data_IF_559158013566
#
_entry.id   IF_559158013566
#
_cell.length_a   1.000
_cell.length_b   1.000
_cell.length_c   1.000
_cell.angle_alpha   90.00
_cell.angle_beta   90.00
_cell.angle_gamma   90.00
#
_symmetry.space_group_name_H-M   'P 1'
#
loop_
_entity.id
_entity.type
_entity.pdbx_description
1 polymer ?
#
# COMPACT_ATOMS: atom_id res chain seq x y z
N UNK A 1 -30.47 24.25 6.50
CA UNK A 1 -29.91 23.32 7.07
C UNK A 1 -29.50 22.52 5.89
N UNK A 2 -29.47 22.54 4.77
CA UNK A 2 -29.60 21.95 3.29
C UNK A 2 -28.48 22.00 2.62
N UNK A 3 -27.52 22.46 2.63
CA UNK A 3 -26.12 22.62 2.29
C UNK A 3 -25.01 21.38 1.97
N UNK A 4 -25.23 21.03 3.82
CA UNK A 4 -24.06 20.16 4.34
C UNK A 4 -25.04 18.95 3.84
N UNK A 5 -26.12 18.62 3.83
CA UNK A 5 -26.51 17.12 3.72
C UNK A 5 -26.28 16.75 2.18
N UNK A 6 -26.54 17.90 1.40
CA UNK A 6 -26.64 18.00 0.00
C UNK A 6 -24.96 17.57 -0.46
N UNK A 7 -23.99 18.01 0.38
CA UNK A 7 -22.32 17.83 -0.37
C UNK A 7 -22.07 16.51 0.47
N UNK A 8 -22.58 16.09 1.52
CA UNK A 8 -22.29 14.86 2.78
C UNK A 8 -22.77 13.72 1.55
N UNK A 9 -24.09 13.84 1.06
CA UNK A 9 -24.72 12.85 -0.34
C UNK A 9 -23.55 12.89 -1.29
N UNK A 10 -23.40 13.72 -1.82
CA UNK A 10 -22.80 13.49 -2.99
C UNK A 10 -21.02 13.26 -2.67
N UNK A 11 -20.53 13.34 -1.08
CA UNK A 11 -19.19 12.88 -1.80
C UNK A 11 -19.01 11.30 -0.98
N UNK A 12 -19.85 10.82 0.00
CA UNK A 12 -20.51 9.18 -0.22
C UNK A 12 -20.72 8.87 -1.17
N UNK A 13 -21.63 9.40 -2.43
CA UNK A 13 -21.99 8.43 -3.73
C UNK A 13 -20.64 8.81 -4.23
N UNK A 14 -19.60 9.86 -4.73
CA UNK A 14 -18.24 9.96 -5.04
C UNK A 14 -17.24 8.76 -4.31
N UNK A 15 -17.62 8.59 -3.25
CA UNK A 15 -16.38 7.34 -2.79
C UNK A 15 -17.18 6.26 -3.28
N UNK A 16 -18.38 6.10 -2.81
CA UNK A 16 -18.86 4.65 -2.94
C UNK A 16 -18.73 4.29 -4.64
N UNK A 17 -18.93 5.55 -5.77
CA UNK A 17 -18.65 5.45 -6.92
C UNK A 17 -16.97 4.52 -7.79
N UNK A 18 -15.99 5.52 -6.49
CA UNK A 18 -14.39 5.29 -6.81
C UNK A 18 -14.17 4.56 -6.45
N UNK A 19 -15.10 3.32 -5.20
CA UNK A 19 -14.89 2.31 -4.60
C UNK A 19 -14.97 0.88 -5.51
N UNK A 20 -16.50 1.59 -6.16
CA UNK A 20 -17.04 0.70 -7.12
C UNK A 20 -16.51 0.27 -8.02
N UNK A 21 -15.78 1.59 -8.68
CA UNK A 21 -15.23 1.28 -9.68
C UNK A 21 -13.82 0.77 -9.40
N UNK A 22 -12.54 0.93 -8.34
CA UNK A 22 -11.34 0.49 -8.50
C UNK A 22 -11.65 -1.15 -7.97
N UNK A 23 -13.10 -1.45 -7.29
CA UNK A 23 -12.83 -2.85 -6.93
C UNK A 23 -13.34 -3.76 -8.05
N UNK A 24 -14.64 -3.24 -8.89
CA UNK A 24 -14.55 -3.49 -10.13
C UNK A 24 -14.03 -3.89 -11.34
N UNK A 25 -13.26 -2.78 -10.92
CA UNK A 25 -12.16 -2.73 -11.93
C UNK A 25 -11.43 -4.29 -12.30
N UNK A 26 -11.17 -5.23 -11.25
CA UNK A 26 -11.04 -6.45 -10.97
C UNK A 26 -11.96 -7.34 -11.33
N UNK A 27 -13.37 -7.04 -11.89
CA UNK A 27 -14.50 -8.01 -11.64
C UNK A 27 -14.92 -7.62 -13.38
N UNK A 28 -15.00 -6.40 -13.93
CA UNK A 28 -15.38 -5.97 -15.16
C UNK A 28 -14.30 -7.08 -16.04
N UNK A 29 -12.63 -7.23 -15.64
CA UNK A 29 -12.18 -8.45 -16.53
C UNK A 29 -12.72 -9.81 -16.20
N UNK A 30 -13.79 -9.81 -16.90
CA UNK A 30 -14.43 -11.55 -16.92
C UNK A 30 -13.99 -12.15 -17.95
N UNK A 31 -12.29 -11.76 -18.03
CA UNK A 31 -11.40 -12.81 -18.44
C UNK A 31 -11.09 -13.39 -17.07
N UNK A 32 -10.95 -14.55 -16.88
CA UNK A 32 -9.77 -15.19 -15.71
C UNK A 32 -8.31 -14.80 -15.28
N UNK A 33 -8.44 -13.75 -14.88
CA UNK A 33 -6.82 -13.01 -14.53
C UNK A 33 -6.07 -13.68 -13.74
N UNK A 34 -5.87 -15.00 -14.29
CA UNK A 34 -4.47 -15.77 -14.32
C UNK A 34 -3.41 -14.70 -13.49
N UNK A 35 -3.65 -15.02 -11.99
CA UNK A 35 -2.62 -13.44 -11.46
C UNK A 35 -0.92 -14.17 -12.33
N UNK A 36 -1.18 -12.77 -13.01
CA UNK A 36 0.00 -13.31 -14.01
C UNK A 36 1.13 -13.45 -13.13
N UNK A 37 2.17 -14.46 -13.59
CA UNK A 37 3.28 -14.98 -12.77
C UNK A 37 3.98 -14.15 -11.94
N UNK A 38 4.22 -13.01 -12.27
CA UNK A 38 4.90 -11.95 -11.55
C UNK A 38 4.64 -11.23 -10.13
N UNK A 39 3.39 -11.39 -10.13
CA UNK A 39 2.18 -11.11 -9.14
C UNK A 39 2.07 -11.82 -8.10
N UNK A 40 1.94 -13.37 -8.87
CA UNK A 40 2.26 -14.69 -7.82
C UNK A 40 3.15 -14.57 -7.14
N UNK A 41 4.66 -14.54 -7.83
CA UNK A 41 5.81 -14.58 -7.27
C UNK A 41 5.94 -13.23 -6.45
N UNK A 42 5.84 -12.37 -6.76
CA UNK A 42 5.48 -10.83 -6.17
C UNK A 42 4.94 -11.16 -4.91
N UNK A 43 3.63 -11.48 -4.63
CA UNK A 43 2.67 -11.74 -3.31
C UNK A 43 3.44 -12.96 -2.44
N UNK A 44 4.10 -13.96 -2.84
CA UNK A 44 4.74 -14.97 -1.96
C UNK A 44 5.96 -13.61 -1.50
N UNK A 45 6.70 -12.60 -1.72
CA UNK A 45 7.54 -12.06 -1.74
C UNK A 45 7.06 -10.78 -0.68
N UNK A 46 5.61 -10.66 -0.40
CA UNK A 46 5.25 -9.48 -0.11
C UNK A 46 5.28 -9.37 1.42
N UNK A 47 5.15 -10.52 1.98
CA UNK A 47 5.63 -10.67 3.80
C UNK A 47 6.95 -10.10 4.06
N UNK A 48 8.53 -10.49 3.16
CA UNK A 48 9.27 -10.37 3.62
C UNK A 48 9.70 -9.37 3.09
N UNK A 49 9.24 -8.68 1.74
CA UNK A 49 9.32 -7.33 1.86
C UNK A 49 9.27 -6.59 2.70
N UNK A 50 7.97 -6.55 2.99
CA UNK A 50 7.54 -5.73 4.08
C UNK A 50 8.07 -5.55 5.51
N UNK A 51 8.43 -6.91 6.17
CA UNK A 51 9.36 -7.13 7.39
C UNK A 51 10.67 -6.48 6.87
N UNK A 52 10.92 -6.26 5.64
CA UNK A 52 12.23 -6.23 5.38
C UNK A 52 12.51 -4.45 5.60
N UNK A 53 11.51 -4.20 4.97
CA UNK A 53 11.36 -2.45 4.81
C UNK A 53 10.70 -2.10 6.17
N UNK A 54 9.84 -2.40 7.37
CA UNK A 54 10.45 -2.35 9.02
C UNK A 54 11.77 -2.12 9.27
N UNK A 55 12.11 -3.77 9.36
CA UNK A 55 13.35 -3.90 9.79
C UNK A 55 14.80 -2.97 9.38
N UNK A 56 14.69 -2.80 8.30
CA UNK A 56 16.19 -2.03 7.49
C UNK A 56 16.05 -1.28 8.26
N UNK A 57 15.11 0.12 8.48
CA UNK A 57 15.47 1.47 8.95
C UNK A 57 15.46 0.99 10.61
N UNK A 58 14.65 0.23 11.10
CA UNK A 58 15.47 -0.11 12.57
C UNK A 58 16.64 -0.56 12.76
N UNK A 59 17.45 -1.54 11.95
CA UNK A 59 18.85 -1.19 11.93
C UNK A 59 19.55 -0.48 11.73
N UNK A 60 19.10 0.67 10.47
CA UNK A 60 19.75 1.36 9.39
C UNK A 60 19.81 2.69 10.49
N UNK A 61 18.76 3.35 10.94
CA UNK A 61 18.13 3.99 11.68
C UNK A 61 18.00 3.98 13.35
N UNK A 62 18.79 4.75 13.89
CA UNK A 62 18.06 5.06 15.75
C UNK A 62 17.88 6.23 16.43
N UNK A 63 16.39 6.02 16.83
CA UNK A 63 15.56 7.02 16.74
C UNK A 63 15.67 8.58 15.55
N UNK A 64 15.34 7.76 14.28
CA UNK A 64 14.93 8.41 13.29
C UNK A 64 16.19 9.33 12.75
N UNK A 65 17.50 9.02 12.78
CA UNK A 65 18.54 9.56 12.56
C UNK A 65 19.29 8.46 11.67
N UNK A 66 19.42 8.35 10.57
CA UNK A 66 20.85 7.51 9.65
C UNK A 66 21.88 7.52 10.17
N UNK A 67 22.39 6.38 10.68
CA UNK A 67 23.47 6.22 11.18
C UNK A 67 24.79 6.74 10.07
N UNK A 68 25.26 7.50 10.11
CA UNK A 68 26.22 7.85 8.80
C UNK A 68 26.94 7.29 8.96
N UNK A 69 27.52 6.68 10.26
CA UNK A 69 28.60 6.09 10.86
C UNK A 69 29.04 4.66 10.29
N UNK A 70 29.24 4.49 9.01
CA UNK A 70 29.80 3.32 8.31
C UNK A 70 31.26 2.77 9.37
N UNK A 71 31.87 3.70 10.18
CA UNK A 71 32.57 3.26 10.75
C UNK A 71 32.91 3.09 11.98
N UNK A 72 32.22 2.17 12.54
CA UNK A 72 32.50 1.30 13.97
C UNK A 72 32.56 0.00 13.32
N UNK A 73 33.67 -0.10 12.90
CA UNK A 73 34.08 -1.20 12.26
C UNK A 73 35.45 -1.77 13.78
N UNK A 74 35.54 -1.48 14.83
CA UNK A 74 36.59 -1.75 15.63
C UNK A 74 36.01 -1.42 16.49
N UNK A 75 36.41 -2.44 17.83
CA UNK A 75 36.82 -1.75 18.88
C UNK A 75 35.81 -0.79 19.73
#
# INVERSE_FOLDING_TARGET
MNQTSLWTVLTIIGMALVTVITRSFFFLSSKPWTLPGWAQRGLHYAPIAALAAVIVPEIVMTHGHLINTWKDARL
#
